data_IF_152755209918
#
_entry.id   IF_152755209918
#
_cell.length_a   1.000
_cell.length_b   1.000
_cell.length_c   1.000
_cell.angle_alpha   90.00
_cell.angle_beta   90.00
_cell.angle_gamma   90.00
#
_symmetry.space_group_name_H-M   'P 1'
#
loop_
_entity.id
_entity.type
_entity.pdbx_description
1 polymer ?
#
# COMPACT_ATOMS: atom_id res chain seq x y z
N UNK A 1 7.41 -8.78 -2.10
CA UNK A 1 7.77 -10.25 -2.38
C UNK A 1 6.22 -11.05 -2.69
N UNK A 2 6.23 -11.79 -3.35
CA UNK A 2 4.49 -12.13 -4.18
C UNK A 2 4.76 -13.46 -3.30
N UNK A 3 3.86 -13.42 -1.70
CA UNK A 3 3.68 -14.50 -0.80
C UNK A 3 2.42 -14.56 -0.25
N UNK A 4 2.32 -15.46 0.28
CA UNK A 4 0.62 -15.64 1.49
C UNK A 4 1.33 -14.79 2.50
N UNK A 5 2.57 -14.52 3.11
CA UNK A 5 2.25 -13.01 4.07
C UNK A 5 1.39 -12.17 3.63
N UNK A 6 1.75 -11.29 2.48
CA UNK A 6 1.44 -10.09 1.59
C UNK A 6 0.11 -9.95 0.89
N UNK A 7 -0.98 -11.26 1.56
CA UNK A 7 -2.58 -11.38 1.14
C UNK A 7 -2.20 -10.35 0.38
N UNK A 8 -2.25 -10.47 -0.77
CA UNK A 8 -2.45 -9.98 -2.36
C UNK A 8 -3.76 -10.77 -3.06
N UNK A 9 -4.04 -11.44 -2.63
CA UNK A 9 -5.13 -12.39 -2.72
C UNK A 9 -6.41 -11.34 -2.36
N UNK A 10 -6.28 -11.67 -1.16
CA UNK A 10 -7.33 -10.03 -0.51
C UNK A 10 -7.36 -8.61 -0.87
N UNK A 11 -6.07 -8.29 -1.25
CA UNK A 11 -6.24 -7.09 -1.96
C UNK A 11 -6.59 -6.82 -3.19
N UNK A 12 -6.77 -8.19 -4.22
CA UNK A 12 -7.48 -7.68 -5.78
C UNK A 12 -8.50 -8.35 -5.22
N UNK A 13 -9.38 -9.29 -4.12
CA UNK A 13 -11.03 -8.61 -3.82
C UNK A 13 -11.42 -6.92 -3.51
N UNK A 14 -10.22 -6.69 -2.87
CA UNK A 14 -10.87 -5.18 -2.30
C UNK A 14 -10.84 -4.16 -3.79
N UNK A 15 -9.75 -4.93 -4.74
CA UNK A 15 -9.81 -3.97 -5.73
C UNK A 15 -10.77 -3.69 -6.50
N UNK A 16 -11.17 -5.43 -6.63
CA UNK A 16 -13.03 -5.56 -7.23
C UNK A 16 -14.08 -4.94 -6.61
N UNK A 17 -13.53 -5.09 -5.73
CA UNK A 17 -15.06 -3.78 -4.96
C UNK A 17 -14.55 -2.38 -5.11
N UNK A 18 -13.56 -1.85 -4.79
CA UNK A 18 -13.24 -0.51 -5.64
C UNK A 18 -13.58 -0.33 -7.01
N UNK A 19 -13.54 -1.06 -7.83
CA UNK A 19 -14.16 -1.03 -9.19
C UNK A 19 -15.85 -1.38 -9.31
N UNK A 20 -16.46 -2.29 -8.53
CA UNK A 20 -17.94 -2.20 -8.82
C UNK A 20 -18.85 -0.90 -8.04
N UNK A 21 -17.71 -0.09 -7.03
CA UNK A 21 -18.34 0.78 -6.13
C UNK A 21 -18.46 2.33 -7.77
N UNK A 22 -17.84 1.99 -8.28
CA UNK A 22 -17.52 2.87 -10.22
C UNK A 22 -16.19 4.00 -9.39
N UNK A 23 -15.37 3.42 -8.44
CA UNK A 23 -14.11 4.08 -8.57
C UNK A 23 -12.90 3.99 -9.72
N UNK A 24 -12.52 5.21 -10.18
CA UNK A 24 -11.37 4.71 -11.20
C UNK A 24 -10.22 4.49 -10.29
N UNK A 25 -9.56 3.53 -10.21
CA UNK A 25 -7.92 3.46 -9.92
C UNK A 25 -7.42 2.29 -9.99
N UNK A 26 -5.92 2.67 -9.81
CA UNK A 26 -4.58 1.42 -10.61
C UNK A 26 -4.00 1.28 -9.16
N UNK A 27 -3.99 0.11 -8.61
CA UNK A 27 -3.02 -0.64 -7.88
C UNK A 27 -1.60 -1.43 -8.56
N UNK A 28 -0.64 -1.02 -8.17
CA UNK A 28 0.61 -1.60 -8.59
C UNK A 28 1.47 -2.38 -7.78
N UNK A 29 1.68 -3.59 -7.42
CA UNK A 29 2.35 -4.22 -7.49
C UNK A 29 3.89 -4.51 -7.61
N UNK A 30 4.82 -4.33 -6.66
CA UNK A 30 6.43 -4.76 -7.30
C UNK A 30 6.94 -5.41 -6.77
N UNK A 31 6.95 -6.93 -7.38
CA UNK A 31 7.84 -7.86 -7.12
C UNK A 31 8.19 -9.09 -7.79
N UNK A 32 8.61 -9.51 -7.04
CA UNK A 32 8.21 -11.22 -7.44
C UNK A 32 7.97 -12.31 -6.04
N UNK A 33 7.61 -13.85 -6.79
CA UNK A 33 7.52 -14.61 -5.97
C UNK A 33 6.43 -15.67 -5.87
N UNK A 34 6.32 -16.52 -5.16
CA UNK A 34 5.64 -17.61 -5.63
C UNK A 34 4.58 -17.84 -5.96
N UNK A 35 3.50 -16.64 -5.49
CA UNK A 35 1.85 -16.58 -5.44
C UNK A 35 1.91 -16.09 -6.86
N UNK A 36 2.76 -15.46 -7.82
CA UNK A 36 2.50 -14.65 -9.34
C UNK A 36 1.64 -15.35 -9.74
N UNK A 37 1.49 -16.66 -10.47
CA UNK A 37 0.90 -17.12 -11.30
C UNK A 37 -0.66 -17.13 -10.57
N UNK A 38 -0.72 -17.61 -9.68
CA UNK A 38 -2.37 -18.11 -8.87
C UNK A 38 -2.65 -16.13 -8.40
N UNK A 39 -2.14 -15.59 -8.28
CA UNK A 39 -2.45 -13.97 -8.40
C UNK A 39 -3.04 -13.62 -10.10
N UNK A 40 -2.14 -13.19 -10.95
CA UNK A 40 -2.47 -12.98 -11.93
C UNK A 40 -3.46 -13.94 -12.77
N UNK A 41 -3.76 -14.79 -12.25
CA UNK A 41 -5.13 -15.32 -13.03
C UNK A 41 -6.61 -15.22 -12.08
N UNK A 42 -6.29 -14.85 -10.65
CA UNK A 42 -7.63 -13.91 -10.02
C UNK A 42 -7.82 -12.75 -10.46
N UNK A 43 -6.48 -11.83 -11.15
CA UNK A 43 -7.04 -10.81 -11.59
C UNK A 43 -7.59 -10.68 -12.88
N UNK A 44 -7.19 -11.61 -13.93
CA UNK A 44 -7.90 -12.18 -14.84
C UNK A 44 -9.18 -12.45 -14.94
N UNK A 45 -9.27 -13.64 -14.11
CA UNK A 45 -10.71 -14.56 -13.46
C UNK A 45 -11.91 -12.98 -13.48
N UNK A 46 -11.46 -12.34 -12.30
CA UNK A 46 -12.01 -10.95 -12.20
C UNK A 46 -12.39 -9.87 -12.57
N UNK A 47 -11.54 -9.64 -14.10
CA UNK A 47 -11.31 -8.59 -14.77
C UNK A 47 -10.95 -7.43 -14.65
N UNK A 48 -9.49 -7.72 -13.80
CA UNK A 48 -9.09 -6.62 -13.20
C UNK A 48 -7.90 -6.00 -13.75
N UNK A 49 -7.25 -6.81 -15.19
CA UNK A 49 -5.82 -6.77 -15.44
C UNK A 49 -5.39 -5.23 -16.06
N UNK A 50 -6.62 -4.38 -16.44
CA UNK A 50 -6.07 -3.16 -16.21
C UNK A 50 -6.16 -2.01 -15.43
N UNK A 51 -6.80 -2.77 -13.57
CA UNK A 51 -6.80 -1.66 -12.50
C UNK A 51 -5.62 -2.32 -11.54
N UNK A 52 -5.54 -3.93 -11.39
CA UNK A 52 -4.80 -4.71 -10.87
C UNK A 52 -3.19 -4.63 -11.18
N UNK A 53 -1.80 -4.14 -11.30
CA UNK A 53 -0.77 -4.37 -12.19
C UNK A 53 0.64 -5.17 -11.19
N UNK A 54 0.94 -6.14 -12.00
CA UNK A 54 1.98 -6.52 -11.34
C UNK A 54 3.22 -6.35 -12.50
N UNK A 55 3.85 -5.38 -12.48
CA UNK A 55 5.16 -5.08 -13.07
C UNK A 55 6.46 -5.80 -13.23
N UNK A 56 6.50 -6.61 -12.11
CA UNK A 56 7.58 -7.24 -11.69
C UNK A 56 8.47 -6.86 -10.19
N UNK A 57 9.64 -7.11 -10.15
CA UNK A 57 11.00 -6.78 -9.69
C UNK A 57 11.65 -5.28 -10.54
N UNK A 58 11.06 -4.73 -9.13
CA UNK A 58 11.92 -2.97 -9.80
C UNK A 58 13.26 -2.76 -8.98
N UNK A 59 14.11 -2.44 -9.68
CA UNK A 59 15.47 -1.80 -9.00
C UNK A 59 15.41 -0.58 -8.07
N UNK A 60 14.37 0.38 -8.14
CA UNK A 60 13.68 1.18 -7.86
C UNK A 60 12.40 1.50 -7.54
N UNK A 61 11.91 1.46 -6.31
CA UNK A 61 10.48 1.48 -6.19
C UNK A 61 10.17 2.86 -5.52
N UNK A 62 10.91 3.96 -5.66
CA UNK A 62 10.61 5.51 -5.06
C UNK A 62 9.81 6.13 -5.52
N UNK A 63 10.13 5.81 -7.15
CA UNK A 63 9.20 6.69 -8.35
C UNK A 63 7.68 6.33 -8.31
N UNK A 64 7.21 4.81 -7.86
CA UNK A 64 6.19 4.29 -7.51
C UNK A 64 5.34 4.87 -6.66
N UNK A 65 6.29 4.73 -5.32
CA UNK A 65 5.83 5.94 -4.30
C UNK A 65 5.47 7.27 -4.62
N UNK A 66 6.40 8.45 -5.21
CA UNK A 66 6.28 9.22 -5.07
C UNK A 66 4.64 9.72 -6.11
N UNK A 67 4.60 8.40 -7.22
CA UNK A 67 3.34 9.06 -7.87
C UNK A 67 2.16 8.34 -7.48
N UNK A 68 2.13 7.59 -6.04
CA UNK A 68 1.05 7.16 -5.79
C UNK A 68 0.30 8.27 -4.91
N UNK A 69 -0.93 8.22 -4.84
CA UNK A 69 -2.50 8.78 -3.97
C UNK A 69 -1.96 8.23 -2.73
N UNK A 70 -2.00 6.81 -2.44
CA UNK A 70 -1.97 5.89 -1.45
C UNK A 70 -1.09 4.97 -1.84
N UNK A 71 -0.56 4.60 -0.17
CA UNK A 71 0.58 3.05 -0.26
C UNK A 71 0.01 2.52 0.48
N UNK A 72 -0.42 0.95 0.39
CA UNK A 72 -1.26 0.13 0.83
C UNK A 72 -0.61 -1.05 1.23
N UNK A 73 -0.53 -1.73 2.52
CA UNK A 73 0.19 -2.18 3.12
C UNK A 73 -0.68 -3.27 3.56
N UNK A 74 -1.27 -4.44 3.14
CA UNK A 74 -2.38 -5.53 3.12
C UNK A 74 -1.22 -6.86 3.35
N UNK A 75 -1.26 -7.04 4.66
CA UNK A 75 -0.67 -7.85 4.95
C UNK A 75 -1.07 -9.43 6.08
N UNK A 76 -1.26 -10.40 6.29
CA UNK A 76 -1.73 -11.11 7.13
C UNK A 76 -0.67 -10.81 8.48
N UNK A 77 0.46 -11.28 8.90
CA UNK A 77 1.60 -10.53 9.52
C UNK A 77 2.96 -10.20 9.25
N UNK A 78 2.91 -8.96 10.28
CA UNK A 78 4.57 -8.25 9.85
C UNK A 78 4.95 -7.63 11.23
N UNK A 79 6.60 -8.00 11.05
CA UNK A 79 7.27 -7.35 12.28
C UNK A 79 7.50 -5.90 11.85
N UNK A 80 8.45 -5.09 11.97
CA UNK A 80 8.99 -3.86 11.36
C UNK A 80 9.17 -4.02 10.03
N UNK A 81 7.88 -3.16 9.48
CA UNK A 81 8.27 -3.34 7.94
C UNK A 81 8.89 -2.07 7.33
N UNK A 82 9.86 -2.17 6.69
CA UNK A 82 10.97 -1.27 6.20
C UNK A 82 9.97 -0.37 4.80
N UNK A 83 9.39 -0.96 4.23
CA UNK A 83 8.31 -0.57 3.31
C UNK A 83 7.12 0.51 3.89
N UNK A 84 6.65 0.25 5.08
CA UNK A 84 6.26 1.70 5.72
C UNK A 84 6.85 2.48 5.92
N UNK A 85 7.98 2.78 6.33
CA UNK A 85 9.10 3.17 6.80
C UNK A 85 9.03 4.56 5.74
N UNK A 86 9.51 3.90 4.44
CA UNK A 86 9.59 4.38 3.06
C UNK A 86 8.46 5.08 2.36
N UNK A 87 7.16 4.80 2.92
CA UNK A 87 5.87 5.42 2.91
C UNK A 87 5.40 6.37 3.48
N UNK A 88 5.99 6.46 4.80
CA UNK A 88 5.97 7.72 5.44
C UNK A 88 7.42 8.52 5.24
N UNK A 89 8.47 8.37 5.09
CA UNK A 89 9.35 9.64 4.20
C UNK A 89 9.03 9.65 3.59
N UNK A 90 8.40 9.34 2.32
CA UNK A 90 7.89 9.56 1.16
C UNK A 90 6.62 10.57 1.25
N UNK A 91 6.07 10.56 2.33
CA UNK A 91 4.45 11.19 2.53
C UNK A 91 3.79 10.60 1.94
N UNK A 92 3.53 9.33 1.76
CA UNK A 92 2.51 8.86 1.20
C UNK A 92 1.36 8.46 2.10
N UNK A 93 0.03 8.72 1.67
CA UNK A 93 -1.36 8.40 2.52
C UNK A 93 -1.10 6.60 2.93
N UNK A 94 -1.35 6.12 3.78
CA UNK A 94 -0.93 5.29 4.22
C UNK A 94 -2.25 3.95 4.34
N UNK A 95 -3.03 2.94 4.33
CA UNK A 95 -3.51 2.27 4.85
C UNK A 95 -2.96 0.40 4.70
N UNK A 96 -3.17 0.23 5.80
CA UNK A 96 -2.47 -1.00 6.35
C UNK A 96 -3.65 -1.92 6.77
N UNK A 97 -3.41 -3.33 6.97
CA UNK A 97 -3.93 -4.01 7.67
C UNK A 97 -3.43 -4.18 9.30
N UNK A 98 -4.50 -4.20 10.16
CA UNK A 98 -4.33 -4.11 11.74
C UNK A 98 -4.19 -5.18 12.11
N UNK A 99 -2.13 -5.65 12.33
CA UNK A 99 -1.36 -6.37 12.70
C UNK A 99 -0.36 -5.98 14.09
N UNK A 100 0.34 -6.65 14.36
CA UNK A 100 0.81 -6.03 15.70
C UNK A 100 2.25 -4.85 15.00
N UNK A 101 2.67 -5.64 14.23
CA UNK A 101 4.02 -5.02 13.74
C UNK A 101 3.40 -3.51 12.74
N UNK A 102 2.35 -3.72 12.12
CA UNK A 102 1.86 -2.34 11.65
C UNK A 102 1.12 -1.42 13.11
N UNK A 103 0.61 -1.81 13.88
CA UNK A 103 0.26 -1.05 14.94
C UNK A 103 1.12 -0.48 15.59
N UNK A 104 2.69 -0.52 15.74
CA UNK A 104 3.77 -0.13 15.97
C UNK A 104 4.67 1.33 15.11
N UNK A 105 4.22 1.20 14.31
CA UNK A 105 4.35 2.11 12.90
C UNK A 105 3.29 3.09 12.52
N UNK A 106 2.09 2.87 12.78
CA UNK A 106 0.62 3.71 12.20
C UNK A 106 -0.09 3.85 13.86
N UNK A 107 -0.13 5.39 13.93
CA UNK A 107 -1.27 5.85 14.51
C UNK A 107 -2.50 6.05 13.98
N UNK A 108 -3.97 5.15 13.89
CA UNK A 108 -4.79 5.22 12.97
C UNK A 108 -5.73 6.61 13.05
N UNK A 109 -5.82 6.84 12.27
CA UNK A 109 -6.40 7.79 11.63
C UNK A 109 -5.87 9.60 11.70
N UNK A 110 -4.28 9.55 12.26
CA UNK A 110 -3.47 10.32 12.53
C UNK A 110 -2.19 9.95 11.25
N UNK A 111 -1.58 9.10 11.23
CA UNK A 111 -0.42 8.89 10.17
C UNK A 111 -0.57 7.99 9.12
N UNK A 112 -1.92 7.24 9.22
CA UNK A 112 -2.04 6.00 8.67
C UNK A 112 -3.65 5.61 8.92
N UNK A 113 -4.50 4.55 8.24
CA UNK A 113 -5.41 3.81 8.54
C UNK A 113 -5.29 2.39 8.89
N UNK A 114 -5.36 1.88 9.85
CA UNK A 114 -5.19 0.36 10.16
C UNK A 114 -6.93 -0.10 9.88
N UNK A 115 -7.05 -0.97 9.38
CA UNK A 115 -8.16 -1.74 8.82
C UNK A 115 -8.03 -3.26 9.07
N UNK A 116 -9.16 -3.88 9.12
CA UNK A 116 -9.09 -5.51 8.82
C UNK A 116 -8.41 -6.15 7.82
N UNK A 117 -8.27 -7.39 7.81
CA UNK A 117 -7.55 -7.47 6.74
C UNK A 117 -8.64 -8.53 5.98
N UNK A 118 -9.68 -7.80 5.32
CA UNK A 118 -10.76 -8.41 4.68
C UNK A 118 -10.90 -7.24 3.65
N UNK A 119 -11.61 -7.69 2.16
CA UNK A 119 -11.96 -7.24 1.10
C UNK A 119 -12.47 -5.84 1.26
N UNK A 120 -13.87 -5.56 2.26
CA UNK A 120 -14.31 -4.58 2.33
C UNK A 120 -13.68 -4.14 3.25
N UNK A 121 -13.21 -4.20 4.29
CA UNK A 121 -12.46 -3.32 5.39
C UNK A 121 -11.26 -2.23 4.60
N UNK A 122 -10.63 -2.78 3.17
CA UNK A 122 -9.32 -2.33 2.65
C UNK A 122 -10.58 -1.36 1.70
N UNK A 123 -10.83 -1.83 0.96
CA UNK A 123 -11.85 -0.89 0.36
C UNK A 123 -12.60 0.23 0.83
N UNK A 124 -12.84 0.17 1.50
CA UNK A 124 -13.49 1.19 2.47
C UNK A 124 -12.85 2.26 3.20
N UNK A 125 -11.61 1.91 3.29
CA UNK A 125 -10.26 2.62 4.26
C UNK A 125 -9.62 3.36 2.88
N UNK A 126 -9.65 2.55 1.58
CA UNK A 126 -9.30 3.33 0.51
C UNK A 126 -10.29 4.10 -0.33
N UNK A 127 -11.12 3.97 -0.14
CA UNK A 127 -12.33 4.60 -1.02
C UNK A 127 -12.44 6.04 0.24
N UNK A 128 -12.13 5.92 1.31
CA UNK A 128 -12.38 7.05 2.21
C UNK A 128 -11.23 8.33 2.21
N UNK A 129 -10.06 7.80 1.77
CA UNK A 129 -9.05 8.53 1.46
C UNK A 129 -8.98 8.83 -0.13
N UNK A 130 -9.56 8.22 -1.23
CA UNK A 130 -10.58 8.94 -2.68
C UNK A 130 -11.27 9.89 -2.19
N UNK A 131 -12.36 9.90 -1.80
CA UNK A 131 -13.12 11.14 -1.51
C UNK A 131 -12.96 12.10 -0.91
N UNK A 132 -12.40 11.78 0.27
CA UNK A 132 -11.85 13.14 1.08
C UNK A 132 -10.60 13.21 1.22
N UNK A 133 -9.86 14.15 -0.12
CA UNK A 133 -8.50 14.49 -0.41
C UNK A 133 -7.91 15.40 0.82
N UNK A 134 -8.31 15.51 1.76
CA UNK A 134 -7.77 17.16 2.79
C UNK A 134 -7.52 15.94 4.14
N UNK A 135 -8.33 15.20 4.30
CA UNK A 135 -7.84 13.50 5.00
C UNK A 135 -6.51 13.03 4.76
N UNK A 136 -6.92 12.69 3.19
CA UNK A 136 -5.49 11.75 2.79
C UNK A 136 -4.36 13.16 3.01
N UNK A 137 -4.39 14.14 2.46
CA UNK A 137 -3.48 14.86 2.40
C UNK A 137 -2.74 15.00 4.22
N UNK A 138 -3.65 15.47 5.23
CA UNK A 138 -3.49 15.25 6.75
C UNK A 138 -2.52 14.24 6.92
N UNK A 139 -3.13 13.18 6.66
CA UNK A 139 -2.41 11.80 6.68
C UNK A 139 -1.25 11.48 6.58
N UNK A 140 -0.79 11.87 5.31
CA UNK A 140 0.52 12.26 4.06
C UNK A 140 1.41 13.00 5.37
N UNK A 141 0.66 13.96 5.56
CA UNK A 141 1.78 15.32 6.38
C UNK A 141 1.91 14.75 7.17
N UNK A 142 1.51 14.34 8.24
CA UNK A 142 1.60 13.40 9.76
C UNK A 142 2.71 12.62 9.45
N UNK A 143 2.32 11.31 8.65
CA UNK A 143 3.38 10.18 7.81
C UNK A 143 4.88 10.99 7.56
N UNK A 144 4.77 11.73 6.76
CA UNK A 144 6.68 12.54 6.52
C UNK A 144 7.27 12.95 7.56
N UNK A 145 6.07 13.26 8.76
CA UNK A 145 6.88 14.48 9.95
C UNK A 145 7.35 13.23 10.85
N UNK A 146 6.80 12.04 10.89
CA UNK A 146 7.14 11.44 12.17
C UNK A 146 8.62 11.12 11.68
N UNK A 147 8.99 10.96 13.07
CA UNK A 147 10.45 10.47 13.31
C UNK A 147 10.64 8.93 13.13
N UNK A 148 11.30 8.30 12.22
CA UNK A 148 11.60 6.90 11.97
C UNK A 148 13.02 6.93 12.28
N UNK A 149 13.47 5.74 12.74
CA UNK A 149 14.73 5.36 12.61
C UNK A 149 15.69 5.22 11.38
N UNK A 150 15.31 5.19 10.13
CA UNK A 150 15.94 5.03 9.37
C UNK A 150 15.79 6.14 8.17
N UNK A 151 14.63 7.12 8.69
CA UNK A 151 14.98 8.26 7.48
C UNK A 151 16.07 9.16 6.98
N UNK A 152 16.83 9.46 7.67
CA UNK A 152 18.33 9.65 7.05
C UNK A 152 18.72 8.52 5.98
N UNK A 153 18.90 7.77 6.23
CA UNK A 153 19.23 6.47 4.95
C UNK A 153 18.76 6.08 4.19
N UNK A 154 17.11 6.26 4.46
CA UNK A 154 16.33 6.37 3.08
C UNK A 154 16.16 7.94 2.09
N UNK A 155 16.26 9.16 3.12
CA UNK A 155 16.92 10.00 2.30
C UNK A 155 18.03 10.05 1.54
N UNK A 156 18.95 10.15 1.85
CA UNK A 156 20.41 9.51 1.18
C UNK A 156 20.03 8.50 0.19
N UNK A 157 19.87 7.87 0.17
CA UNK A 157 18.88 6.71 -1.05
C UNK A 157 18.76 7.58 -2.01
N UNK A 158 17.30 8.35 -1.83
CA UNK A 158 16.62 9.18 -2.64
C UNK A 158 17.31 10.14 -3.56
N UNK A 159 17.84 10.57 -2.92
CA UNK A 159 19.09 11.71 -2.93
C UNK A 159 20.25 10.49 -4.00
N UNK A 160 20.75 9.57 -4.23
CA UNK A 160 21.83 9.02 -4.82
C UNK A 160 21.04 8.16 -6.12
N UNK A 161 20.12 7.85 -6.04
CA UNK A 161 19.09 7.67 -7.22
C UNK A 161 18.27 8.40 -8.05
N UNK A 162 18.69 9.80 -8.01
CA UNK A 162 18.42 10.76 -9.00
C UNK A 162 19.09 10.55 -9.89
#
# INVERSE_FOLDING_TARGET
RLNYQKAYDIAIDAMKRIKDAGYKARWYILGEGSERNSLEKKVKELGLEKEFLMPGAVSNPFPYYKQADIYVHATRFEGKSIAIQEAQTLGCAIVASDCNGNREQIIHGEDGLLCKLDPKSIADSIISLIDDKEKRRKISEAARKKDIVHKGEIKLLLELMQ
#
